data_IF_849721286653
#
_entry.id   IF_849721286653
#
_cell.length_a   1.000
_cell.length_b   1.000
_cell.length_c   1.000
_cell.angle_alpha   90.00
_cell.angle_beta   90.00
_cell.angle_gamma   90.00
#
_symmetry.space_group_name_H-M   'P 1'
#
loop_
_entity.id
_entity.type
_entity.pdbx_description
1 polymer ?
#
# COMPACT_ATOMS: atom_id res chain seq x y z
N UNK A 1 6.78 -19.14 5.99
CA UNK A 1 5.55 -18.93 6.38
C UNK A 1 4.91 -17.89 5.67
N UNK A 2 4.08 -18.24 4.19
CA UNK A 2 3.97 -17.49 3.63
C UNK A 2 1.90 -17.54 3.75
N UNK A 3 1.51 -16.86 4.67
CA UNK A 3 0.15 -16.50 4.90
C UNK A 3 -0.30 -15.61 4.05
N UNK A 4 -1.05 -15.62 2.95
CA UNK A 4 -1.93 -14.69 2.05
C UNK A 4 -2.66 -14.16 3.32
N UNK A 5 -1.64 -13.01 3.47
CA UNK A 5 -3.07 -12.07 4.31
C UNK A 5 -4.26 -11.62 3.47
N UNK A 6 -4.90 -12.07 3.34
CA UNK A 6 -5.94 -10.68 2.80
C UNK A 6 -6.52 -9.62 3.50
N UNK A 7 -5.43 -8.79 3.26
CA UNK A 7 -5.16 -7.26 3.88
C UNK A 7 -6.99 -6.51 2.98
N UNK A 8 -7.41 -6.57 3.99
CA UNK A 8 -9.09 -5.68 4.16
C UNK A 8 -9.14 -4.19 4.31
N UNK A 9 -8.95 -3.63 2.87
CA UNK A 9 -8.95 -1.74 3.14
C UNK A 9 -10.51 -1.55 3.33
N UNK A 10 -10.67 -0.40 3.99
CA UNK A 10 -12.09 0.72 4.01
C UNK A 10 -11.66 2.15 3.57
N UNK A 11 -12.92 2.37 3.29
CA UNK A 11 -12.50 3.84 2.76
C UNK A 11 -12.56 4.84 4.22
N UNK A 12 -11.88 5.41 4.55
CA UNK A 12 -11.73 6.24 5.46
C UNK A 12 -11.20 7.54 5.00
N UNK A 13 -12.02 8.90 5.57
CA UNK A 13 -11.96 10.56 5.72
C UNK A 13 -10.38 10.89 5.85
N UNK A 14 -9.35 11.53 4.99
CA UNK A 14 -8.25 11.44 5.48
C UNK A 14 -7.48 9.95 4.87
N UNK A 15 -7.59 8.99 4.83
CA UNK A 15 -6.59 7.82 4.39
C UNK A 15 -5.29 8.09 3.62
N UNK A 16 -4.65 6.96 4.25
CA UNK A 16 -2.85 7.37 3.79
C UNK A 16 -2.89 6.70 2.15
N UNK A 17 -3.73 6.59 1.60
CA UNK A 17 -3.75 5.86 0.38
C UNK A 17 -5.20 5.97 -0.65
N UNK A 18 -4.23 6.42 -1.57
CA UNK A 18 -5.17 6.59 -2.74
C UNK A 18 -5.42 4.95 -3.74
N UNK A 19 -6.79 5.63 -4.18
CA UNK A 19 -7.38 4.32 -5.20
C UNK A 19 -7.52 5.09 -6.65
N UNK A 20 -6.84 4.29 -7.59
CA UNK A 20 -7.04 5.03 -8.78
C UNK A 20 -7.62 3.76 -9.88
N UNK A 21 -8.21 4.13 -10.58
CA UNK A 21 -9.02 3.08 -11.31
C UNK A 21 -8.25 3.34 -13.05
N UNK A 22 -7.98 1.98 -13.59
CA UNK A 22 -7.27 1.66 -14.38
C UNK A 22 -7.78 1.04 -15.38
N UNK A 23 -8.41 1.18 -16.57
CA UNK A 23 -9.73 0.09 -17.32
C UNK A 23 -10.28 -0.41 -16.18
N UNK A 24 -9.81 -1.51 -16.16
CA UNK A 24 -10.82 -2.39 -15.32
C UNK A 24 -9.95 -3.53 -13.80
N UNK A 25 -9.09 -2.30 -13.47
CA UNK A 25 -7.83 -2.42 -12.64
C UNK A 25 -7.62 -1.43 -11.13
N UNK A 26 -8.24 -1.65 -10.31
CA UNK A 26 -7.87 -0.75 -9.07
C UNK A 26 -6.92 -0.55 -8.81
N UNK A 27 -5.86 0.19 -8.61
CA UNK A 27 -4.61 0.49 -8.37
C UNK A 27 -4.71 1.16 -7.06
N UNK A 28 -4.05 1.04 -5.79
CA UNK A 28 -3.33 1.55 -5.03
C UNK A 28 -2.24 1.63 -4.58
N UNK A 29 -2.11 3.41 -4.52
CA UNK A 29 -0.75 3.81 -4.15
C UNK A 29 -0.78 4.96 -2.38
N UNK A 30 0.21 4.98 -2.38
CA UNK A 30 0.66 5.58 -0.76
C UNK A 30 0.45 7.14 -1.25
N UNK A 31 -0.34 8.17 -0.42
CA UNK A 31 -0.32 9.61 -0.95
C UNK A 31 1.11 9.93 -0.55
N UNK A 32 1.58 11.11 -1.55
CA UNK A 32 2.68 11.91 -1.56
C UNK A 32 3.27 12.47 -0.06
N UNK A 33 2.68 12.65 0.92
CA UNK A 33 2.93 13.08 2.18
C UNK A 33 2.72 11.60 3.15
N UNK A 34 2.78 10.82 2.86
CA UNK A 34 2.81 9.22 3.99
C UNK A 34 4.64 9.02 4.10
N UNK A 35 5.00 9.13 5.51
CA UNK A 35 6.11 8.95 5.90
C UNK A 35 5.93 7.75 5.97
N UNK A 36 6.42 7.15 6.37
CA UNK A 36 6.80 5.81 6.68
C UNK A 36 7.89 5.77 7.64
N UNK A 37 7.44 4.99 8.95
CA UNK A 37 7.83 5.17 10.00
C UNK A 37 7.89 3.85 10.54
N UNK A 38 8.79 3.61 11.45
CA UNK A 38 8.68 2.12 12.77
C UNK A 38 7.40 2.14 13.00
N UNK A 39 6.67 2.64 13.42
CA UNK A 39 5.11 2.68 13.89
C UNK A 39 4.49 2.47 12.61
N UNK A 40 3.94 2.55 11.44
CA UNK A 40 3.52 2.07 10.51
C UNK A 40 4.22 1.11 9.05
N UNK A 41 5.14 1.11 9.16
CA UNK A 41 5.59 -0.02 8.52
C UNK A 41 5.51 -1.37 8.27
N UNK A 42 5.25 -1.81 9.46
CA UNK A 42 4.28 -3.39 9.77
C UNK A 42 3.00 -2.94 8.87
N UNK A 43 2.34 -2.00 8.77
CA UNK A 43 1.03 -1.74 8.25
C UNK A 43 1.47 -1.55 6.25
N UNK A 44 2.54 -0.67 6.45
CA UNK A 44 3.17 -0.38 4.73
C UNK A 44 3.66 -2.14 4.51
N UNK A 45 3.98 -2.68 4.77
CA UNK A 45 4.69 -4.17 4.27
C UNK A 45 3.65 -5.09 4.50
N UNK A 46 2.46 -5.09 4.97
CA UNK A 46 1.65 -5.94 4.45
C UNK A 46 1.38 -5.54 2.75
N UNK A 47 0.74 -4.31 2.69
CA UNK A 47 0.55 -3.50 1.36
C UNK A 47 1.82 -3.62 0.58
N UNK A 48 2.65 -3.29 0.67
CA UNK A 48 3.74 -3.32 -0.44
C UNK A 48 4.71 -4.21 -0.02
N UNK A 49 5.92 -4.48 -1.06
CA UNK A 49 6.94 -5.23 -0.84
C UNK A 49 7.95 -3.92 -0.88
N UNK A 50 8.73 -4.22 0.65
CA UNK A 50 9.61 -2.92 1.24
C UNK A 50 11.20 -3.18 0.95
N UNK A 51 11.37 -2.48 -0.04
CA UNK A 51 12.61 -2.86 -0.35
C UNK A 51 14.29 -1.26 0.00
N UNK A 52 14.89 -2.01 0.65
CA UNK A 52 16.14 -1.70 1.50
C UNK A 52 15.82 -0.76 2.44
N UNK A 53 14.88 -1.07 3.13
CA UNK A 53 14.13 -0.27 4.42
C UNK A 53 15.18 -0.37 5.26
N UNK A 54 15.30 1.08 6.06
CA UNK A 54 16.26 1.49 7.31
C UNK A 54 15.31 2.37 8.16
N UNK A 55 15.44 2.32 9.09
CA UNK A 55 14.81 3.27 10.10
C UNK A 55 15.45 4.78 9.87
N UNK A 56 16.43 4.94 9.16
CA UNK A 56 17.03 6.48 8.56
C UNK A 56 16.15 7.01 7.57
N UNK A 57 15.73 6.28 6.24
CA UNK A 57 15.60 6.76 5.15
C UNK A 57 13.68 7.28 5.40
N UNK A 58 14.07 8.27 4.91
CA UNK A 58 12.34 8.95 5.22
C UNK A 58 11.67 9.04 3.86
N UNK A 59 12.95 8.80 2.78
CA UNK A 59 12.00 9.13 1.44
C UNK A 59 12.52 7.82 1.00
N UNK A 60 10.85 7.44 -0.10
CA UNK A 60 11.15 5.87 -1.16
C UNK A 60 10.59 7.00 -2.29
N UNK A 61 10.58 6.00 -3.14
CA UNK A 61 10.31 5.84 -4.62
C UNK A 61 8.62 4.80 -4.86
N UNK A 62 7.65 4.98 -4.94
CA UNK A 62 6.81 3.93 -5.96
C UNK A 62 7.45 3.08 -7.01
N UNK A 63 7.94 1.94 -7.19
CA UNK A 63 8.32 1.06 -7.99
C UNK A 63 7.41 0.24 -8.83
N UNK A 64 6.07 0.16 -8.08
CA UNK A 64 5.00 -0.81 -8.51
C UNK A 64 4.19 -0.71 -7.64
N UNK A 65 2.62 0.30 -8.10
CA UNK A 65 1.36 0.29 -7.46
C UNK A 65 0.67 -1.14 -7.31
N UNK A 66 0.19 -1.33 -5.63
CA UNK A 66 -0.24 -2.36 -5.19
C UNK A 66 -1.57 -2.63 -6.32
N UNK A 67 -2.18 -3.56 -6.74
CA UNK A 67 -3.42 -3.94 -7.14
C UNK A 67 -4.39 -4.35 -5.80
N UNK A 68 -5.73 -4.22 -5.95
CA UNK A 68 -6.64 -4.17 -5.19
C UNK A 68 -8.21 -4.44 -5.92
N UNK A 69 -9.21 -5.15 -5.47
CA UNK A 69 -10.23 -5.34 -5.86
C UNK A 69 -11.33 -5.04 -5.00
N UNK A 70 -12.68 -4.07 -5.25
CA UNK A 70 -13.65 -3.23 -4.74
C UNK A 70 -14.31 -5.27 -4.09
N UNK A 71 -14.68 -5.23 -2.72
CA UNK A 71 -15.45 -6.33 -2.51
C UNK A 71 -16.65 -5.99 -2.38
N UNK A 72 -16.47 -4.40 -1.55
CA UNK A 72 -18.14 -3.96 -0.71
C UNK A 72 -17.95 -2.37 -1.00
N UNK A 73 -18.96 -2.04 -0.98
CA UNK A 73 -19.24 -0.10 -1.16
C UNK A 73 -18.65 0.62 -0.16
N UNK A 74 -16.89 0.65 -0.63
CA UNK A 74 -16.17 1.17 0.12
C UNK A 74 -14.93 0.52 0.89
N UNK A 75 -14.86 -0.64 0.90
CA UNK A 75 -13.74 -1.85 0.97
C UNK A 75 -13.32 -2.88 -0.15
N UNK A 76 -11.98 -3.15 -0.10
CA UNK A 76 -11.01 -3.50 -0.80
C UNK A 76 -10.14 -4.24 -0.52
N UNK A 77 -9.69 -5.26 -1.36
CA UNK A 77 -9.14 -6.49 -0.86
C UNK A 77 -8.04 -6.84 -1.80
N UNK A 78 -6.57 -6.36 -0.83
CA UNK A 78 -5.24 -6.38 -1.67
C UNK A 78 -5.28 -8.05 -2.09
N UNK A 79 -4.98 -7.77 -3.94
CA UNK A 79 -5.28 -8.63 -4.53
C UNK A 79 -3.45 -8.98 -4.76
N UNK A 80 -2.27 -7.84 -5.55
CA UNK A 80 -0.98 -7.73 -4.88
C UNK A 80 -0.46 -6.90 -4.95
N UNK A 81 0.75 -7.18 -4.12
CA UNK A 81 1.32 -6.16 -3.28
C UNK A 81 2.05 -5.20 -4.14
N UNK A 82 2.00 -4.37 -3.82
CA UNK A 82 2.66 -3.47 -4.36
C UNK A 82 4.38 -2.87 -4.37
N UNK A 83 5.22 -2.57 -4.91
CA UNK A 83 6.73 -2.25 -4.43
C UNK A 83 7.26 -0.80 -4.10
N UNK A 84 7.72 -0.76 -2.95
CA UNK A 84 8.41 0.66 -2.38
C UNK A 84 9.93 -0.07 -2.53
N UNK A 85 11.02 1.24 -2.87
CA UNK A 85 12.10 1.43 -2.59
C UNK A 85 12.59 2.47 -2.03
N UNK A 86 13.24 2.60 -1.14
CA UNK A 86 13.61 3.14 -0.05
C UNK A 86 15.38 4.03 -0.43
N UNK A 87 15.22 4.98 -0.16
CA UNK A 87 16.66 5.79 -0.96
C UNK A 87 17.54 6.96 0.09
#
# INVERSE_FOLDING_TARGET
MSGNQLAILENKRGGSYWIIKEDSIDYMLPKQNLKINEYNYSTVEVLFECRNYDANYSDYKLVKPARVQMVSGGTWQLQERGIIEFY
#
